data_IF_563712471168
#
_entry.id   IF_563712471168
#
_cell.length_a   1.000
_cell.length_b   1.000
_cell.length_c   1.000
_cell.angle_alpha   90.00
_cell.angle_beta   90.00
_cell.angle_gamma   90.00
#
_symmetry.space_group_name_H-M   'P 1'
#
loop_
_entity.id
_entity.type
_entity.pdbx_description
1 polymer ?
#
# COMPACT_ATOMS: atom_id res chain seq x y z
N UNK A 1 -13.72 4.48 -12.68
CA UNK A 1 -13.50 5.82 -13.49
C UNK A 1 -14.62 6.30 -14.64
N UNK A 2 -15.06 6.30 -15.03
CA UNK A 2 -16.37 6.82 -16.03
C UNK A 2 -17.91 6.17 -14.97
N UNK A 3 -18.17 5.14 -14.96
CA UNK A 3 -18.63 4.57 -14.24
C UNK A 3 -19.30 4.78 -12.72
N UNK A 4 -17.98 5.23 -12.33
CA UNK A 4 -18.16 5.89 -10.56
C UNK A 4 -17.86 7.14 -10.96
N UNK A 5 -18.03 7.97 -12.01
CA UNK A 5 -17.69 9.86 -12.26
C UNK A 5 -16.33 10.21 -12.16
N UNK A 6 -15.41 9.26 -11.91
CA UNK A 6 -13.96 9.49 -10.94
C UNK A 6 -13.09 10.16 -12.72
N UNK A 7 -12.50 11.65 -12.32
CA UNK A 7 -11.27 11.84 -13.34
C UNK A 7 -10.26 11.22 -13.29
N UNK A 8 -9.49 10.74 -14.35
CA UNK A 8 -8.02 10.47 -13.98
C UNK A 8 -7.90 11.39 -13.97
N UNK A 9 -6.88 11.13 -12.65
CA UNK A 9 -5.27 12.43 -12.96
C UNK A 9 -4.27 11.93 -12.97
N UNK A 10 -3.22 12.11 -13.22
CA UNK A 10 -1.37 11.26 -13.52
C UNK A 10 -0.89 12.69 -12.78
N UNK A 11 0.00 12.41 -11.75
CA UNK A 11 1.25 13.51 -11.23
C UNK A 11 1.78 14.21 -12.32
N UNK A 12 2.21 15.29 -12.39
CA UNK A 12 2.63 16.15 -13.10
C UNK A 12 4.31 15.16 -13.00
N UNK A 13 4.89 15.82 -14.75
CA UNK A 13 6.43 14.83 -14.83
C UNK A 13 7.25 15.58 -13.63
N UNK A 14 8.35 15.49 -12.73
CA UNK A 14 8.40 15.87 -12.25
C UNK A 14 8.37 16.60 -10.35
N UNK A 15 7.05 16.32 -10.08
CA UNK A 15 6.48 16.57 -9.12
C UNK A 15 6.01 15.49 -8.05
N UNK A 16 7.60 15.29 -7.18
CA UNK A 16 7.12 14.53 -6.11
C UNK A 16 6.04 14.68 -5.26
N UNK A 17 5.43 15.93 -4.95
CA UNK A 17 4.51 16.01 -3.88
C UNK A 17 3.07 15.09 -4.10
N UNK A 18 3.03 15.30 -5.83
CA UNK A 18 1.38 14.52 -6.39
C UNK A 18 1.52 12.83 -6.12
N UNK A 19 2.53 12.30 -5.53
CA UNK A 19 2.81 11.33 -5.16
C UNK A 19 2.99 10.70 -3.60
N UNK A 20 3.89 11.01 -3.22
CA UNK A 20 4.79 11.48 -1.96
C UNK A 20 3.66 10.53 -0.96
N UNK A 21 2.41 11.09 -0.89
CA UNK A 21 1.81 10.34 -0.16
C UNK A 21 1.83 8.75 -0.22
N UNK A 22 1.54 8.21 -1.55
CA UNK A 22 1.38 6.93 -1.59
C UNK A 22 2.57 6.31 -1.84
N UNK A 23 3.55 7.18 -1.83
CA UNK A 23 4.80 6.80 -1.85
C UNK A 23 5.22 6.61 -0.27
N UNK A 24 4.84 7.10 0.74
CA UNK A 24 5.17 7.01 2.06
C UNK A 24 4.46 6.26 2.77
N UNK A 25 2.98 5.59 2.00
CA UNK A 25 2.29 4.23 2.28
C UNK A 25 2.77 3.31 2.19
N UNK A 26 3.77 3.07 0.51
CA UNK A 26 4.28 2.00 0.05
C UNK A 26 5.64 1.49 0.96
N UNK A 27 5.92 2.39 1.14
CA UNK A 27 7.49 2.48 2.01
C UNK A 27 7.02 1.68 3.35
N UNK A 28 6.02 2.53 4.09
CA UNK A 28 5.60 1.65 5.56
C UNK A 28 5.41 0.59 5.20
N UNK A 29 4.29 0.12 4.16
CA UNK A 29 3.84 -1.25 3.89
C UNK A 29 5.39 -2.51 4.09
N UNK A 30 6.74 -1.58 2.94
CA UNK A 30 7.68 -2.56 2.91
C UNK A 30 8.21 -2.69 4.02
N UNK A 31 8.44 -1.55 4.69
CA UNK A 31 9.03 -1.76 5.95
C UNK A 31 8.60 -2.75 7.21
N UNK A 32 7.25 -2.61 7.17
CA UNK A 32 6.64 -3.04 8.24
C UNK A 32 6.22 -4.32 8.16
N UNK A 33 5.47 -4.15 7.46
CA UNK A 33 4.97 -5.55 6.83
C UNK A 33 5.97 -6.75 6.32
N UNK A 34 6.69 -6.38 5.59
CA UNK A 34 7.47 -6.94 4.56
C UNK A 34 9.27 -7.29 5.06
N UNK A 35 9.97 -6.14 5.43
CA UNK A 35 11.12 -6.17 5.75
C UNK A 35 11.75 -7.02 6.59
N UNK A 36 12.38 -7.90 6.26
CA UNK A 36 13.30 -9.05 7.18
C UNK A 36 12.48 -10.36 7.66
N UNK A 37 10.99 -10.44 7.06
CA UNK A 37 10.00 -11.29 7.18
C UNK A 37 10.49 -12.41 5.77
N UNK A 38 10.52 -13.95 6.49
CA UNK A 38 10.63 -14.99 5.28
C UNK A 38 8.96 -15.21 5.02
N UNK A 39 8.95 -15.32 3.90
CA UNK A 39 7.84 -15.71 2.96
C UNK A 39 7.62 -16.80 1.97
N UNK A 40 8.98 -17.50 2.39
CA UNK A 40 9.34 -18.51 1.33
C UNK A 40 8.32 -20.11 1.94
N UNK A 41 7.59 -20.50 0.95
CA UNK A 41 6.01 -21.73 1.43
C UNK A 41 5.38 -20.87 1.68
N UNK A 42 4.98 -19.66 2.00
CA UNK A 42 3.87 -18.79 2.48
C UNK A 42 3.19 -18.51 0.61
N UNK A 43 1.36 -19.25 0.94
CA UNK A 43 1.14 -19.40 -0.12
C UNK A 43 0.46 -17.45 -0.75
N UNK A 44 -0.09 -17.68 -1.97
CA UNK A 44 -0.39 -16.12 -2.51
C UNK A 44 -1.32 -15.76 -2.09
N UNK A 45 -2.18 -16.61 -1.91
CA UNK A 45 -3.41 -16.34 -0.88
C UNK A 45 -3.08 -15.83 0.58
N UNK A 46 -2.52 -16.57 1.31
CA UNK A 46 -2.01 -16.45 2.68
C UNK A 46 -1.31 -14.66 2.36
N UNK A 47 -0.36 -14.46 1.24
CA UNK A 47 0.41 -12.91 1.37
C UNK A 47 -0.91 -12.05 1.09
N UNK A 48 -1.44 -12.22 0.33
CA UNK A 48 -3.15 -11.47 0.16
C UNK A 48 -3.69 -11.31 1.07
N UNK A 49 -3.91 -12.16 1.90
CA UNK A 49 -4.54 -11.57 2.95
C UNK A 49 -3.88 -11.03 4.22
N UNK A 50 -2.75 -11.60 4.57
CA UNK A 50 -1.76 -10.78 5.61
C UNK A 50 -1.67 -9.38 5.18
N UNK A 51 -1.47 -9.20 3.44
CA UNK A 51 -1.43 -7.58 3.21
C UNK A 51 -3.11 -7.18 3.09
N UNK A 52 -3.84 -7.25 3.23
CA UNK A 52 -5.13 -6.43 3.58
C UNK A 52 -5.44 -6.52 4.79
N UNK A 53 -5.20 -7.14 5.36
CA UNK A 53 -5.20 -6.68 7.26
C UNK A 53 -4.05 -6.01 7.48
N UNK A 54 -2.65 -5.80 6.93
CA UNK A 54 -2.09 -4.67 7.60
C UNK A 54 -2.61 -3.14 7.40
N UNK A 55 -3.49 -2.73 6.45
CA UNK A 55 -4.00 -1.90 6.40
C UNK A 55 -5.08 -1.00 7.58
N UNK A 56 -5.94 -2.21 7.90
CA UNK A 56 -6.90 -2.11 8.73
C UNK A 56 -6.26 -2.03 10.24
N UNK A 57 -5.26 -2.98 10.17
CA UNK A 57 -4.19 -2.41 11.61
C UNK A 57 -3.40 -1.70 11.57
N UNK A 58 -3.08 -0.75 10.86
CA UNK A 58 -2.18 0.55 10.54
C UNK A 58 -2.93 1.11 10.80
N UNK A 59 -4.31 1.71 10.71
CA UNK A 59 -5.33 2.72 10.82
C UNK A 59 -6.27 2.68 12.26
N UNK A 60 -6.31 1.19 12.91
CA UNK A 60 -6.96 1.30 14.19
C UNK A 60 -5.86 0.96 15.15
N UNK A 61 -4.78 0.27 15.10
CA UNK A 61 -3.64 -0.32 16.21
C UNK A 61 -2.45 1.07 16.19
N UNK A 62 -1.78 1.45 15.14
CA UNK A 62 -1.06 2.27 14.87
C UNK A 62 -1.01 3.95 15.54
N UNK A 63 -2.16 4.34 16.50
CA UNK A 63 -2.67 5.71 16.95
C UNK A 63 -1.46 5.56 17.84
#
# INVERSE_FOLDING_TARGET
MKQAELERSMSKKGCSPDNSACEGLFGSIKNEMFYNLDFTGVSIQKFIDTLNDYPIWYNIKKI
#
